data_IF_660412049431
#
_entry.id   IF_660412049431
#
_cell.length_a   1.000
_cell.length_b   1.000
_cell.length_c   1.000
_cell.angle_alpha   90.00
_cell.angle_beta   90.00
_cell.angle_gamma   90.00
#
_symmetry.space_group_name_H-M   'P 1'
#
loop_
_entity.id
_entity.type
_entity.pdbx_description
1 polymer ?
#
# COMPACT_ATOMS: atom_id res chain seq x y z
N UNK A 1 46.98 -40.77 -19.37
CA UNK A 1 45.88 -41.33 -19.14
C UNK A 1 45.08 -40.59 -18.27
N UNK A 2 44.20 -40.03 -18.17
CA UNK A 2 43.25 -39.03 -17.11
C UNK A 2 42.91 -40.57 -16.00
N UNK A 3 43.50 -40.77 -15.11
CA UNK A 3 42.88 -40.73 -13.54
C UNK A 3 41.36 -40.35 -14.05
N UNK A 4 41.09 -41.41 -12.18
CA UNK A 4 39.43 -41.18 -12.06
C UNK A 4 38.90 -39.67 -12.02
N UNK A 5 40.01 -38.97 -11.10
CA UNK A 5 39.71 -37.89 -10.72
C UNK A 5 39.32 -36.84 -11.90
N UNK A 6 40.42 -36.93 -12.96
CA UNK A 6 40.78 -36.17 -14.16
C UNK A 6 39.28 -36.57 -14.80
N UNK A 7 38.56 -37.72 -15.28
CA UNK A 7 36.92 -38.18 -16.26
C UNK A 7 36.23 -37.66 -15.24
N UNK A 8 36.23 -37.40 -13.76
CA UNK A 8 34.98 -36.52 -13.03
C UNK A 8 35.41 -35.13 -13.14
N UNK A 9 36.37 -34.79 -13.21
CA UNK A 9 36.68 -32.91 -13.49
C UNK A 9 35.87 -33.16 -15.08
N UNK A 10 36.17 -33.84 -16.35
CA UNK A 10 35.60 -33.65 -17.63
C UNK A 10 34.10 -34.21 -17.64
N UNK A 11 34.00 -34.71 -16.97
CA UNK A 11 32.43 -34.75 -17.11
C UNK A 11 31.21 -34.03 -16.59
N UNK A 12 32.07 -33.36 -15.35
CA UNK A 12 31.32 -32.09 -14.46
C UNK A 12 31.50 -30.85 -15.26
N UNK A 13 32.78 -30.75 -15.85
CA UNK A 13 31.95 -29.65 -16.43
C UNK A 13 31.85 -30.04 -18.50
N UNK A 14 31.38 -30.81 -18.49
CA UNK A 14 30.72 -31.33 -19.72
C UNK A 14 29.29 -31.10 -19.35
N UNK A 15 28.73 -31.44 -17.89
CA UNK A 15 27.97 -31.29 -17.30
C UNK A 15 27.47 -29.77 -17.26
N UNK A 16 28.40 -28.98 -16.53
CA UNK A 16 28.00 -27.34 -16.56
C UNK A 16 28.50 -26.73 -17.76
N UNK A 17 29.02 -27.10 -18.87
CA UNK A 17 28.83 -26.48 -20.51
C UNK A 17 27.04 -26.61 -20.76
N UNK A 18 26.61 -27.96 -20.37
CA UNK A 18 25.40 -28.64 -21.11
C UNK A 18 24.11 -27.35 -20.24
N UNK A 19 24.55 -27.58 -19.20
CA UNK A 19 23.55 -27.05 -18.36
C UNK A 19 23.21 -25.70 -18.64
N UNK A 20 24.79 -24.64 -18.86
CA UNK A 20 24.78 -23.12 -18.87
C UNK A 20 23.91 -22.69 -20.37
N UNK A 21 24.07 -23.86 -21.29
CA UNK A 21 23.41 -24.03 -22.62
C UNK A 21 22.10 -24.25 -22.92
N UNK A 22 21.84 -25.10 -21.50
CA UNK A 22 19.83 -25.22 -21.49
C UNK A 22 19.28 -23.94 -21.69
N UNK A 23 18.45 -23.60 -22.47
CA UNK A 23 17.46 -21.97 -22.21
C UNK A 23 16.92 -21.97 -20.93
N UNK A 24 16.72 -20.72 -20.81
CA UNK A 24 15.87 -20.24 -19.12
C UNK A 24 14.50 -20.79 -19.84
N UNK A 25 13.22 -21.18 -19.33
CA UNK A 25 11.91 -21.61 -19.08
C UNK A 25 11.30 -20.21 -19.62
N UNK A 26 10.56 -20.48 -21.01
CA UNK A 26 9.38 -19.40 -21.41
C UNK A 26 8.71 -18.87 -20.58
N UNK A 27 8.76 -17.81 -20.90
CA UNK A 27 7.17 -17.31 -19.40
C UNK A 27 6.38 -17.85 -19.83
N UNK A 28 5.44 -17.91 -18.83
CA UNK A 28 4.07 -18.55 -18.31
C UNK A 28 3.24 -17.18 -19.32
N UNK A 29 2.15 -17.56 -20.02
CA UNK A 29 1.26 -16.77 -20.52
C UNK A 29 2.30 -15.39 -21.52
N UNK A 30 3.68 -15.97 -21.75
CA UNK A 30 4.13 -15.10 -22.29
C UNK A 30 4.77 -14.15 -21.57
N UNK A 31 4.09 -13.76 -20.34
CA UNK A 31 4.48 -12.26 -19.11
C UNK A 31 5.05 -12.75 -18.06
N UNK A 32 4.83 -13.86 -17.15
CA UNK A 32 5.39 -14.11 -16.07
C UNK A 32 6.35 -15.05 -16.07
N UNK A 33 7.72 -13.83 -15.45
CA UNK A 33 8.90 -15.14 -15.20
C UNK A 33 8.56 -16.03 -14.92
N UNK A 34 9.46 -16.91 -14.75
CA UNK A 34 9.19 -18.43 -14.23
C UNK A 34 10.81 -18.46 -13.51
N UNK A 35 11.41 -19.19 -12.54
CA UNK A 35 12.35 -19.94 -12.12
C UNK A 35 13.54 -20.25 -13.13
N UNK A 36 14.52 -19.53 -13.25
CA UNK A 36 15.46 -20.37 -14.44
C UNK A 36 16.67 -21.18 -13.75
N UNK A 37 17.46 -21.59 -14.36
CA UNK A 37 18.51 -22.37 -14.31
C UNK A 37 19.36 -21.60 -13.13
N UNK A 38 19.58 -20.42 -13.29
CA UNK A 38 20.38 -19.52 -12.13
C UNK A 38 19.37 -19.45 -11.08
N UNK A 39 18.46 -19.05 -11.07
CA UNK A 39 17.58 -19.09 -9.47
C UNK A 39 18.17 -19.53 -8.07
N UNK A 40 18.76 -20.19 -7.63
CA UNK A 40 19.24 -20.70 -6.53
C UNK A 40 20.19 -19.75 -6.24
N UNK A 41 21.07 -19.48 -7.29
CA UNK A 41 22.44 -18.68 -7.05
C UNK A 41 22.02 -16.84 -7.02
N UNK A 42 21.26 -16.77 -7.71
CA UNK A 42 20.31 -15.39 -7.85
C UNK A 42 19.34 -15.31 -6.21
N UNK A 43 18.90 -16.07 -5.64
CA UNK A 43 18.06 -16.29 -4.48
C UNK A 43 19.22 -16.13 -3.47
N UNK A 44 19.92 -16.85 -3.49
CA UNK A 44 21.37 -16.98 -2.25
C UNK A 44 21.56 -15.68 -2.23
N UNK A 45 22.33 -15.09 -3.11
CA UNK A 45 22.79 -14.02 -3.57
C UNK A 45 21.95 -12.57 -3.13
N UNK A 46 20.86 -12.32 -3.04
CA UNK A 46 20.01 -11.90 -3.30
C UNK A 46 19.64 -11.52 -1.53
N UNK A 47 19.20 -12.77 -1.24
CA UNK A 47 18.94 -12.90 0.20
C UNK A 47 20.16 -12.50 1.31
N UNK A 48 21.32 -12.69 1.06
CA UNK A 48 22.94 -12.39 1.62
C UNK A 48 22.28 -10.75 1.44
N UNK A 49 22.51 -9.71 0.08
CA UNK A 49 22.76 -8.89 0.38
C UNK A 49 21.56 -7.98 0.85
N UNK A 50 20.38 -8.70 0.79
CA UNK A 50 19.42 -7.95 1.47
C UNK A 50 19.57 -7.76 3.26
N UNK A 51 19.75 -9.44 3.84
CA UNK A 51 20.11 -9.60 5.26
C UNK A 51 21.12 -8.33 5.54
N UNK A 52 22.39 -8.41 4.62
CA UNK A 52 23.24 -7.89 5.06
C UNK A 52 22.93 -5.86 5.33
N UNK A 53 22.63 -5.27 4.15
CA UNK A 53 21.56 -3.94 4.34
C UNK A 53 20.57 -3.96 5.24
N UNK A 54 20.14 -4.43 6.01
CA UNK A 54 18.99 -4.59 7.29
C UNK A 54 20.05 -4.69 8.44
N UNK A 55 21.05 -5.80 8.42
CA UNK A 55 21.85 -5.89 9.51
C UNK A 55 22.65 -4.32 9.52
N UNK A 56 23.48 -3.83 8.38
CA UNK A 56 24.05 -2.47 8.65
C UNK A 56 23.38 -1.94 9.22
N UNK A 57 22.06 -1.65 9.34
CA UNK A 57 21.38 -0.26 9.81
C UNK A 57 21.24 -0.56 11.87
N UNK A 58 21.53 -1.64 12.19
CA UNK A 58 21.36 -2.04 13.75
C UNK A 58 22.70 -1.44 14.12
N UNK A 59 24.05 -1.78 13.54
CA UNK A 59 25.17 -1.42 14.05
C UNK A 59 25.56 0.60 14.31
N UNK A 60 24.56 1.39 13.22
CA UNK A 60 25.58 2.49 13.41
C UNK A 60 25.06 3.98 14.17
N UNK A 61 26.47 4.39 14.82
CA UNK A 61 25.53 5.48 15.42
C UNK A 61 25.25 6.66 15.01
N UNK A 62 24.34 7.34 15.80
CA UNK A 62 23.10 8.38 15.06
C UNK A 62 24.07 9.49 14.49
N UNK A 63 25.27 10.30 14.95
CA UNK A 63 26.14 11.31 14.67
C UNK A 63 26.45 11.53 13.42
N UNK A 64 26.82 10.47 12.43
CA UNK A 64 27.18 11.23 10.91
C UNK A 64 26.39 10.67 9.55
N UNK A 65 24.99 10.58 10.50
CA UNK A 65 24.23 9.64 9.57
C UNK A 65 23.20 10.66 8.28
N UNK A 66 23.65 10.52 6.82
CA UNK A 66 22.64 11.52 6.26
C UNK A 66 20.85 10.46 6.49
N UNK A 67 20.37 11.57 6.02
CA UNK A 67 18.75 11.04 6.09
C UNK A 67 18.30 10.66 4.99
N UNK A 68 17.31 9.59 4.91
CA UNK A 68 17.58 8.64 4.02
C UNK A 68 16.51 9.68 2.97
N UNK A 69 16.66 9.33 1.41
CA UNK A 69 15.95 10.30 0.37
C UNK A 69 14.29 8.86 0.18
N UNK A 70 13.77 9.37 1.14
CA UNK A 70 12.39 8.43 0.84
C UNK A 70 11.89 8.10 -0.19
N UNK A 71 12.22 9.35 -1.67
CA UNK A 71 11.91 9.48 -3.26
C UNK A 71 12.18 8.46 -3.62
N UNK A 72 13.71 8.25 -3.15
CA UNK A 72 14.79 7.68 -3.92
C UNK A 72 15.25 6.13 -3.30
N UNK A 73 14.69 5.92 -2.61
CA UNK A 73 15.24 5.01 -1.93
C UNK A 73 15.82 3.19 -2.07
N UNK A 74 15.68 2.49 -1.42
CA UNK A 74 16.00 1.31 -2.28
C UNK A 74 15.49 0.25 -0.70
N UNK A 75 15.38 -1.39 -1.40
CA UNK A 75 15.41 -2.47 -0.48
C UNK A 75 16.61 -2.91 0.37
N UNK A 76 16.14 -3.01 1.86
CA UNK A 76 17.21 -2.86 2.99
C UNK A 76 17.59 -0.94 3.41
N UNK A 77 17.26 0.07 2.66
CA UNK A 77 17.64 1.27 2.89
C UNK A 77 18.95 1.74 2.28
N UNK A 78 18.95 3.16 2.39
CA UNK A 78 20.16 3.24 1.57
C UNK A 78 21.06 3.33 2.82
N UNK A 79 20.53 3.26 4.15
CA UNK A 79 21.47 3.29 5.00
C UNK A 79 21.55 4.45 5.60
N UNK A 80 20.99 5.40 5.17
CA UNK A 80 20.25 6.98 6.25
C UNK A 80 19.54 6.58 7.17
N UNK A 81 19.35 7.72 7.86
CA UNK A 81 18.05 7.88 9.39
C UNK A 81 16.89 7.94 8.86
N UNK A 82 16.05 7.01 8.81
CA UNK A 82 14.38 7.02 8.67
C UNK A 82 14.19 8.05 10.23
N UNK A 83 13.57 9.03 10.43
CA UNK A 83 12.87 9.85 11.18
C UNK A 83 11.70 9.60 11.15
N UNK A 84 10.62 9.43 12.18
CA UNK A 84 9.01 9.08 12.34
C UNK A 84 8.15 10.26 11.69
N UNK A 85 8.78 11.30 12.20
CA UNK A 85 8.03 12.50 11.81
C UNK A 85 8.21 12.92 10.42
N UNK A 86 8.97 12.44 9.42
CA UNK A 86 9.40 12.61 8.04
C UNK A 86 8.92 11.56 7.53
N UNK A 87 8.91 10.54 8.35
CA UNK A 87 7.86 9.27 7.43
C UNK A 87 6.45 9.46 7.23
N UNK A 88 5.96 10.16 8.55
CA UNK A 88 4.44 10.31 8.81
C UNK A 88 3.96 11.66 8.03
N UNK A 89 4.52 12.99 7.91
CA UNK A 89 4.51 13.77 7.06
C UNK A 89 3.59 13.49 6.13
N UNK A 90 2.82 14.54 5.56
CA UNK A 90 2.52 14.83 4.13
C UNK A 90 3.79 15.66 3.30
N UNK A 91 4.25 15.05 2.06
CA UNK A 91 5.32 15.06 1.56
C UNK A 91 4.94 16.29 0.17
N UNK A 92 5.48 16.94 -0.18
CA UNK A 92 5.79 17.77 -1.40
C UNK A 92 6.38 17.45 -2.60
N UNK A 93 5.50 17.07 -3.64
CA UNK A 93 6.17 16.20 -4.79
C UNK A 93 7.07 16.94 -5.35
N UNK A 94 8.15 16.07 -6.35
CA UNK A 94 9.27 16.59 -6.78
C UNK A 94 8.87 16.92 -7.97
N UNK A 95 9.17 18.09 -8.74
CA UNK A 95 9.00 18.46 -10.19
C UNK A 95 9.14 17.75 -10.90
N UNK A 96 10.65 16.96 -11.04
CA UNK A 96 11.10 16.73 -12.01
C UNK A 96 10.59 15.22 -12.06
N UNK A 97 9.81 14.61 -11.29
CA UNK A 97 9.41 13.40 -10.91
C UNK A 97 8.16 13.44 -11.36
N UNK A 98 7.49 12.99 -12.78
CA UNK A 98 6.00 13.15 -13.37
C UNK A 98 4.90 12.26 -12.53
N UNK A 99 5.51 11.07 -11.88
CA UNK A 99 4.80 10.00 -11.15
C UNK A 99 5.31 9.95 -9.83
N UNK A 100 5.65 10.53 -9.66
CA UNK A 100 5.69 10.99 -7.94
C UNK A 100 4.34 10.98 -7.43
N UNK A 101 4.08 10.22 -5.75
CA UNK A 101 3.09 9.93 -4.96
C UNK A 101 3.79 10.04 -3.58
N UNK A 102 2.55 10.64 -2.93
CA UNK A 102 2.36 10.80 -1.19
C UNK A 102 1.00 9.84 -1.19
N UNK A 103 0.94 8.72 -0.69
CA UNK A 103 -0.26 7.88 -0.25
C UNK A 103 -0.02 7.57 0.76
N UNK A 104 -1.63 7.86 1.09
CA UNK A 104 -2.12 7.17 2.65
C UNK A 104 -3.15 6.44 2.88
N UNK A 105 -3.35 5.50 3.40
CA UNK A 105 -4.71 4.23 3.47
C UNK A 105 -5.05 4.08 4.76
N UNK A 106 -5.92 3.65 4.84
CA UNK A 106 -7.12 3.17 5.96
C UNK A 106 -7.97 2.17 5.81
N UNK A 107 -7.83 1.30 6.33
CA UNK A 107 -8.77 0.29 5.99
C UNK A 107 -9.29 0.08 7.95
N UNK A 108 -10.58 -0.86 8.02
CA UNK A 108 -11.00 -0.84 9.16
C UNK A 108 -12.39 -1.86 8.82
N UNK A 109 -11.97 -3.00 10.29
CA UNK A 109 -13.74 -3.28 10.41
C UNK A 109 -13.64 -4.11 11.69
N UNK A 110 -14.72 -4.91 11.90
CA UNK A 110 -15.28 -5.22 13.48
C UNK A 110 -16.41 -6.33 13.12
N UNK A 111 -16.56 -7.19 14.03
CA UNK A 111 -17.45 -8.20 14.19
C UNK A 111 -19.05 -8.63 13.70
N UNK A 112 -19.13 -6.74 14.29
CA UNK A 112 -20.77 -6.34 14.15
C UNK A 112 -20.49 -6.39 12.21
N UNK A 113 -19.66 -6.47 11.18
CA UNK A 113 -19.91 -6.23 10.17
C UNK A 113 -19.72 -4.51 9.31
N UNK A 114 -19.21 -3.98 10.11
CA UNK A 114 -18.50 -2.75 10.05
C UNK A 114 -17.36 -2.75 8.70
N UNK A 115 -17.43 -2.07 8.28
CA UNK A 115 -15.59 -1.93 6.97
C UNK A 115 -15.76 -0.49 6.39
N UNK A 116 -15.04 -0.49 6.67
CA UNK A 116 -14.29 1.18 6.11
C UNK A 116 -12.89 1.39 5.24
N UNK A 117 -12.63 1.83 4.45
CA UNK A 117 -11.61 1.75 4.08
C UNK A 117 -11.38 3.33 3.26
N UNK A 118 -10.40 3.88 3.34
CA UNK A 118 -10.26 5.68 2.99
C UNK A 118 -8.38 5.66 2.37
N UNK A 119 -8.38 5.96 0.75
CA UNK A 119 -7.28 6.07 0.70
C UNK A 119 -6.95 7.15 -0.37
N UNK A 120 -5.45 7.93 -0.20
CA UNK A 120 -5.39 9.06 -0.90
C UNK A 120 -4.24 8.83 -1.52
N UNK A 121 -3.75 9.33 -2.90
CA UNK A 121 -2.67 9.41 -2.92
C UNK A 121 -2.51 10.46 -3.74
N UNK A 122 -1.67 11.77 -3.17
CA UNK A 122 -1.57 12.55 -3.55
C UNK A 122 -0.63 12.86 -5.40
N UNK A 123 -1.14 13.70 -5.95
CA UNK A 123 -0.49 13.86 -7.42
C UNK A 123 -0.42 15.22 -7.55
N UNK A 124 1.05 15.29 -9.19
CA UNK A 124 0.91 16.60 -9.53
C UNK A 124 -0.62 17.01 -9.99
N UNK A 125 -0.51 18.19 -10.31
CA UNK A 125 -1.59 19.20 -11.17
C UNK A 125 -3.05 18.94 -10.41
N UNK A 126 -2.71 19.54 -8.66
CA UNK A 126 -3.83 19.38 -7.77
C UNK A 126 -4.80 18.25 -8.25
N UNK A 127 -4.29 16.90 -8.03
CA UNK A 127 -5.25 15.69 -7.97
C UNK A 127 -4.90 15.31 -6.85
N UNK A 128 -5.81 14.96 -6.08
CA UNK A 128 -6.06 13.20 -5.11
C UNK A 128 -6.53 12.21 -5.50
N UNK A 129 -5.64 10.84 -5.99
CA UNK A 129 -6.39 9.37 -6.22
C UNK A 129 -6.99 9.29 -5.28
N UNK A 130 -8.80 9.51 -5.24
CA UNK A 130 -9.24 9.52 -3.79
C UNK A 130 -9.91 8.15 -3.70
N UNK A 131 -10.04 7.05 -3.11
CA UNK A 131 -10.83 5.91 -2.91
C UNK A 131 -11.53 5.58 -1.26
N UNK A 132 -12.83 5.49 -1.35
CA UNK A 132 -13.78 5.40 -0.28
C UNK A 132 -15.02 4.19 -0.43
N UNK A 133 -14.40 3.22 0.82
CA UNK A 133 -15.90 2.45 0.69
C UNK A 133 -16.03 2.12 2.52
N UNK A 134 -17.54 2.55 2.29
CA UNK A 134 -17.77 2.29 3.94
C UNK A 134 -19.52 1.49 3.68
N UNK A 135 -18.98 0.40 4.65
CA UNK A 135 -20.04 -0.31 4.88
C UNK A 135 -20.53 0.04 6.70
N UNK A 136 -22.26 -0.09 6.46
CA UNK A 136 -22.73 -0.26 7.74
C UNK A 136 -23.61 -1.02 7.67
N UNK A 137 -23.47 -1.41 8.65
CA UNK A 137 -24.37 -2.98 8.35
C UNK A 137 -25.86 -2.79 9.10
N UNK A 138 -26.68 -3.93 8.23
CA UNK A 138 -28.12 -3.69 8.18
C UNK A 138 -28.55 -2.41 7.14
N UNK A 139 -27.95 -1.40 6.89
CA UNK A 139 -28.36 0.03 6.06
C UNK A 139 -27.73 -0.67 4.54
N UNK A 140 -26.28 -0.34 4.78
CA UNK A 140 -25.84 -0.69 3.15
C UNK A 140 -24.30 -0.30 3.04
N UNK A 141 -23.33 -0.66 1.48
CA UNK A 141 -22.18 -0.21 1.14
C UNK A 141 -22.25 0.99 0.63
N UNK A 142 -21.42 2.08 0.63
CA UNK A 142 -21.23 3.30 0.39
C UNK A 142 -20.21 3.61 -0.20
N UNK A 143 -20.70 4.41 -1.62
CA UNK A 143 -18.79 5.16 -1.87
C UNK A 143 -19.43 6.22 -1.87
N UNK A 144 -18.61 7.28 -2.87
CA UNK A 144 -17.97 8.77 -2.94
C UNK A 144 -19.04 8.67 -4.02
N UNK A 145 -20.10 9.76 -4.45
CA UNK A 145 -20.68 9.50 -5.97
C UNK A 145 -19.77 9.60 -7.03
N UNK A 146 -18.50 10.85 -7.03
CA UNK A 146 -17.99 11.11 -7.97
C UNK A 146 -16.85 9.89 -8.06
N UNK A 147 -17.04 9.33 -7.16
CA UNK A 147 -15.87 7.94 -7.48
C UNK A 147 -16.36 6.85 -8.28
N UNK A 148 -17.74 7.03 -8.62
CA UNK A 148 -18.05 5.46 -9.39
C UNK A 148 -17.66 5.59 -10.89
N UNK A 149 -17.13 7.09 -11.28
CA UNK A 149 -16.71 7.50 -12.69
C UNK A 149 -15.39 7.85 -12.33
N UNK A 150 -15.02 8.99 -11.44
CA UNK A 150 -13.93 9.15 -11.41
C UNK A 150 -13.03 9.07 -10.63
N UNK A 151 -12.24 8.50 -9.77
CA UNK A 151 -11.21 8.57 -8.75
C UNK A 151 -10.62 9.56 -8.62
N UNK A 152 -10.09 10.56 -9.71
CA UNK A 152 -9.62 11.60 -9.22
C UNK A 152 -9.75 12.88 -8.63
N UNK A 153 -10.46 13.32 -7.79
CA UNK A 153 -10.45 14.40 -6.75
C UNK A 153 -9.26 16.02 -7.20
N UNK A 154 -10.31 16.62 -6.81
CA UNK A 154 -9.53 18.06 -7.20
C UNK A 154 -9.06 17.91 -5.85
N UNK A 155 -7.97 18.31 -5.18
CA UNK A 155 -7.04 18.74 -3.81
C UNK A 155 -6.70 20.19 -4.12
N UNK A 156 -6.76 20.07 -2.28
CA UNK A 156 -7.16 21.44 -1.85
C UNK A 156 -5.89 22.06 -1.28
N UNK A 157 -4.75 22.47 -1.77
CA UNK A 157 -3.50 22.87 -1.17
C UNK A 157 -3.74 23.15 0.30
N UNK A 158 -3.21 22.36 0.82
CA UNK A 158 -2.82 22.22 2.30
C UNK A 158 -1.33 22.01 2.51
N UNK A 159 -0.77 22.61 3.52
CA UNK A 159 0.68 22.04 4.07
C UNK A 159 0.53 20.46 4.49
N UNK A 160 0.06 20.17 5.74
CA UNK A 160 -0.19 19.27 6.48
C UNK A 160 -1.35 18.33 6.57
N UNK A 161 -2.30 18.46 5.55
CA UNK A 161 -3.87 17.81 5.02
C UNK A 161 -3.64 17.05 3.95
N UNK A 162 -3.87 15.76 3.62
CA UNK A 162 -4.30 15.16 2.13
C UNK A 162 -6.05 15.77 2.00
N UNK A 163 -6.12 16.94 1.53
CA UNK A 163 -7.81 17.93 1.59
C UNK A 163 -8.22 17.67 -0.19
N UNK A 164 -9.47 17.58 0.26
CA UNK A 164 -10.15 17.31 -1.54
C UNK A 164 -11.01 18.49 -1.16
N UNK A 165 -11.43 19.09 -2.34
CA UNK A 165 -12.99 19.54 -2.86
C UNK A 165 -13.67 18.91 -2.91
N UNK A 166 -13.96 17.97 -2.93
CA UNK A 166 -14.96 16.86 -2.32
C UNK A 166 -15.45 16.67 -0.84
N UNK A 167 -14.67 17.36 0.10
CA UNK A 167 -14.94 17.18 1.29
C UNK A 167 -14.30 16.81 2.19
N UNK A 168 -13.11 15.63 1.89
CA UNK A 168 -12.17 14.68 2.64
C UNK A 168 -10.92 15.76 3.34
N UNK A 169 -10.90 15.31 4.29
CA UNK A 169 -9.29 15.70 4.66
C UNK A 169 -8.72 14.70 5.76
N UNK A 170 -7.27 14.00 5.92
CA UNK A 170 -6.34 13.22 6.58
C UNK A 170 -5.26 14.28 7.00
N UNK A 171 -5.40 13.83 8.25
CA UNK A 171 -3.97 14.88 9.12
C UNK A 171 -3.73 13.63 10.04
N UNK A 172 -1.80 14.10 9.71
CA UNK A 172 -1.19 13.12 10.96
C UNK A 172 -1.18 14.46 12.26
N UNK A 173 -1.97 13.88 13.27
CA UNK A 173 -1.75 14.93 14.27
C UNK A 173 -0.44 14.40 14.93
N UNK A 174 0.04 12.86 15.38
CA UNK A 174 1.17 12.71 16.08
C UNK A 174 1.77 11.54 15.41
N UNK A 175 2.88 11.54 14.60
CA UNK A 175 3.46 10.82 14.15
C UNK A 175 3.54 9.47 14.52
N UNK A 176 3.18 8.10 14.20
CA UNK A 176 3.01 6.96 14.67
C UNK A 176 1.99 6.68 15.82
N UNK A 177 1.03 7.77 15.77
CA UNK A 177 0.65 7.69 16.77
C UNK A 177 -1.06 7.96 16.70
N UNK A 178 -1.61 8.94 16.63
CA UNK A 178 -2.73 9.58 16.00
C UNK A 178 -2.76 10.67 15.00
N UNK A 179 -4.19 10.03 14.44
CA UNK A 179 -4.41 10.74 12.61
C UNK A 179 -5.97 10.80 13.11
N UNK A 180 -6.18 11.87 12.10
CA UNK A 180 -7.52 12.53 12.14
C UNK A 180 -7.78 12.63 10.47
N UNK A 181 -9.10 11.96 10.54
CA UNK A 181 -9.66 11.67 9.48
C UNK A 181 -11.18 12.51 9.31
N UNK A 182 -11.76 12.82 8.38
CA UNK A 182 -13.09 13.72 8.22
C UNK A 182 -13.42 13.97 6.69
N UNK A 183 -14.95 13.87 6.77
CA UNK A 183 -15.49 13.92 5.68
C UNK A 183 -16.68 15.10 5.67
N UNK A 184 -16.59 15.99 5.46
CA UNK A 184 -17.35 17.07 5.52
C UNK A 184 -17.76 17.87 4.17
N UNK A 185 -18.83 18.35 3.51
CA UNK A 185 -18.57 18.62 1.99
C UNK A 185 -17.92 20.39 2.28
N UNK A 186 -17.51 20.29 0.98
CA UNK A 186 -16.62 21.61 1.15
C UNK A 186 -17.53 23.21 0.67
N UNK A 187 -17.72 23.69 1.08
CA UNK A 187 -18.06 25.44 1.03
C UNK A 187 -17.52 25.82 -0.47
N UNK A 188 -18.16 26.03 -1.11
CA UNK A 188 -18.24 26.87 -2.77
C UNK A 188 -18.17 28.43 -2.37
N UNK A 189 -16.51 29.07 -1.99
CA UNK A 189 -15.66 30.48 -2.09
C UNK A 189 -16.47 30.88 -3.62
N UNK A 190 -17.69 31.56 -3.97
CA UNK A 190 -18.00 32.35 -5.11
C UNK A 190 -19.12 33.07 -4.98
N UNK A 191 -19.00 34.35 -4.61
CA UNK A 191 -20.57 35.17 -4.71
C UNK A 191 -21.53 34.81 -4.45
N UNK A 192 -21.69 35.91 -3.04
CA UNK A 192 -23.50 36.12 -2.03
C UNK A 192 -23.51 34.76 -1.71
N UNK A 193 -23.08 34.71 -0.32
CA UNK A 193 -24.07 34.40 0.71
C UNK A 193 -25.36 34.09 1.05
N UNK A 194 -25.32 32.66 0.39
CA UNK A 194 -26.30 31.54 1.10
C UNK A 194 -25.52 30.30 1.31
N UNK A 195 -25.76 30.49 3.23
CA UNK A 195 -25.04 29.33 4.03
C UNK A 195 -25.69 28.41 3.62
N UNK A 196 -25.51 27.48 2.88
CA UNK A 196 -26.26 25.96 3.12
C UNK A 196 -24.53 25.12 3.12
N UNK A 197 -24.30 24.35 4.10
CA UNK A 197 -23.80 23.32 4.82
C UNK A 197 -23.85 22.65 3.70
N UNK A 198 -22.68 22.49 2.96
CA UNK A 198 -22.57 21.52 1.74
C UNK A 198 -22.14 20.42 2.38
N UNK A 199 -23.12 18.99 2.88
CA UNK A 199 -22.59 17.78 2.97
C UNK A 199 -21.96 16.99 2.41
N UNK A 200 -21.34 16.59 2.86
CA UNK A 200 -20.50 15.37 1.65
C UNK A 200 -21.77 13.98 1.07
N UNK A 201 -21.29 13.79 -0.22
CA UNK A 201 -22.35 12.99 -0.73
C UNK A 201 -21.83 11.66 -1.39
N UNK A 202 -22.58 10.36 -0.79
CA UNK A 202 -22.42 9.05 -0.88
C UNK A 202 -23.41 8.36 -1.65
N UNK A 203 -22.98 7.59 -1.96
CA UNK A 203 -23.71 6.95 -3.33
C UNK A 203 -23.56 5.41 -2.59
N UNK A 204 -25.11 4.48 -2.50
CA UNK A 204 -25.32 3.14 -2.34
C UNK A 204 -24.86 2.43 -3.52
N UNK A 205 -23.93 1.56 -3.02
CA UNK A 205 -23.51 0.38 -4.24
C UNK A 205 -24.65 -0.38 -4.61
N UNK A 206 -24.43 -0.37 -6.14
CA UNK A 206 -25.35 -1.25 -6.93
C UNK A 206 -25.18 -2.82 -6.48
N UNK A 207 -23.33 -3.03 -6.38
CA UNK A 207 -23.26 -4.28 -6.44
C UNK A 207 -23.97 -5.26 -5.86
N UNK A 208 -24.10 -6.57 -5.91
CA UNK A 208 -24.22 -8.04 -5.52
C UNK A 208 -23.69 -8.14 -4.20
N UNK A 209 -24.40 -8.04 -2.82
CA UNK A 209 -24.13 -8.21 -1.62
C UNK A 209 -24.19 -9.73 -1.22
N UNK A 210 -22.65 -10.03 -0.53
CA UNK A 210 -22.71 -11.34 -0.29
C UNK A 210 -22.55 -11.96 1.06
N UNK A 211 -23.20 -10.79 1.71
CA UNK A 211 -23.16 -11.14 3.63
C UNK A 211 -24.42 -11.83 3.83
N UNK A 212 -24.46 -12.76 4.30
CA UNK A 212 -25.08 -14.01 4.55
C UNK A 212 -25.52 -13.66 6.35
N UNK A 213 -24.62 -13.13 7.18
CA UNK A 213 -24.93 -13.23 8.64
C UNK A 213 -24.54 -12.18 9.54
N UNK A 214 -23.53 -11.19 9.35
CA UNK A 214 -23.77 -10.16 10.00
C UNK A 214 -23.82 -8.82 9.38
N UNK A 215 -24.52 -8.30 9.66
CA UNK A 215 -25.43 -7.13 9.14
C UNK A 215 -25.91 -7.30 7.35
N UNK A 216 -26.81 -8.19 7.64
CA UNK A 216 -27.63 -8.67 6.38
C UNK A 216 -27.81 -7.55 5.38
N UNK A 217 -27.94 -6.93 4.65
CA UNK A 217 -28.50 -5.94 3.81
C UNK A 217 -29.47 -6.13 3.11
N UNK A 218 -30.50 -4.68 3.92
CA UNK A 218 -31.98 -4.65 3.13
C UNK A 218 -31.81 -4.06 1.36
N UNK A 219 -31.64 -5.41 0.67
CA UNK A 219 -31.64 -5.10 -1.12
C UNK A 219 -32.89 -5.03 -1.54
N UNK A 220 -33.85 -4.16 -0.88
CA UNK A 220 -35.19 -3.80 -1.57
C UNK A 220 -34.97 -2.39 -1.71
N UNK A 221 -34.20 -1.75 -1.23
CA UNK A 221 -33.65 -0.19 -1.05
C UNK A 221 -32.21 0.22 -1.98
N UNK A 222 -32.35 0.05 -3.77
CA UNK A 222 -31.08 0.42 -4.14
C UNK A 222 -31.26 1.88 -4.43
N UNK A 223 -31.24 2.88 -3.31
CA UNK A 223 -31.48 4.39 -4.01
C UNK A 223 -29.94 5.04 -4.93
N UNK A 224 -31.11 4.97 -5.69
CA UNK A 224 -29.66 6.06 -7.17
C UNK A 224 -29.02 7.42 -7.03
N UNK A 225 -30.06 8.04 -5.90
CA UNK A 225 -29.48 9.50 -5.16
C UNK A 225 -28.70 9.27 -4.60
N UNK A 226 -27.35 10.30 -4.55
CA UNK A 226 -26.92 10.29 -3.14
C UNK A 226 -27.08 10.90 -2.20
N UNK A 227 -26.86 10.51 -0.99
CA UNK A 227 -27.41 11.00 0.14
C UNK A 227 -26.19 11.74 1.01
N UNK A 228 -26.60 12.83 1.63
CA UNK A 228 -25.96 13.03 2.75
C UNK A 228 -24.81 13.01 3.71
N UNK A 229 -23.85 13.01 4.14
CA UNK A 229 -22.81 12.24 4.87
C UNK A 229 -22.00 13.27 5.47
N UNK A 230 -21.67 12.63 6.73
CA UNK A 230 -20.61 13.56 7.30
C UNK A 230 -19.80 12.39 8.58
N UNK A 231 -18.41 12.28 8.33
CA UNK A 231 -17.52 11.42 9.50
C UNK A 231 -16.54 12.72 9.85
N UNK A 232 -16.10 12.18 10.96
CA UNK A 232 -14.78 12.43 11.79
C UNK A 232 -14.95 11.84 12.61
N UNK A 233 -13.39 10.82 12.62
CA UNK A 233 -12.92 9.66 13.01
C UNK A 233 -11.29 9.94 13.44
N UNK A 234 -10.84 9.51 14.34
CA UNK A 234 -9.15 9.23 15.17
C UNK A 234 -8.64 7.85 14.63
N UNK A 235 -7.64 7.84 14.09
CA UNK A 235 -7.10 6.63 14.03
C UNK A 235 -6.42 6.80 15.13
N UNK A 236 -5.93 5.96 16.28
CA UNK A 236 -4.59 5.31 16.61
C UNK A 236 -4.32 4.00 16.48
N UNK A 237 -3.29 4.45 16.68
CA UNK A 237 -2.03 3.33 16.46
C UNK A 237 -2.14 1.97 17.66
N UNK A 238 -1.87 0.92 17.27
CA UNK A 238 -1.40 -0.32 18.42
C UNK A 238 0.05 -1.27 17.53
N UNK A 239 1.12 -1.06 18.97
CA UNK A 239 2.51 -1.68 18.88
C UNK A 239 3.09 -0.74 17.53
N UNK A 240 4.24 -1.46 17.49
CA UNK A 240 4.92 -0.71 16.49
C UNK A 240 4.66 -0.49 14.79
N UNK A 241 5.46 0.05 13.71
CA UNK A 241 4.90 0.20 12.29
C UNK A 241 5.72 -0.83 12.00
N UNK A 242 5.72 -1.88 10.94
CA UNK A 242 6.54 -2.58 10.21
C UNK A 242 6.72 -2.15 8.93
N UNK A 243 8.25 -1.60 8.55
CA UNK A 243 8.92 -0.68 7.53
C UNK A 243 9.49 -1.94 6.38
N UNK A 244 8.91 -1.87 5.93
CA UNK A 244 8.65 -2.71 4.09
C UNK A 244 10.41 -2.86 3.79
N UNK A 245 10.91 -1.60 3.68
CA UNK A 245 12.32 -1.79 3.23
C UNK A 245 13.83 -2.42 4.31
N UNK A 246 12.96 -1.91 5.76
CA UNK A 246 13.77 -2.96 6.89
C UNK A 246 13.99 -4.07 7.38
N UNK A 247 12.33 -4.57 7.52
CA UNK A 247 11.78 -5.45 7.69
C UNK A 247 11.25 -6.56 7.38
N UNK A 248 10.82 -6.38 6.12
CA UNK A 248 10.76 -7.47 4.83
C UNK A 248 11.72 -8.66 4.69
N UNK A 249 10.81 -9.64 4.80
CA UNK A 249 11.40 -10.80 4.94
C UNK A 249 12.62 -10.99 3.67
N UNK A 250 13.74 -11.72 3.96
CA UNK A 250 15.04 -11.05 2.97
C UNK A 250 15.03 -12.60 1.92
N UNK A 251 13.63 -13.51 2.69
CA UNK A 251 13.80 -14.53 1.64
C UNK A 251 12.83 -14.18 0.75
N UNK A 252 11.50 -13.66 1.32
CA UNK A 252 10.42 -13.45 0.38
C UNK A 252 10.74 -12.17 -0.65
N UNK A 253 11.57 -11.06 -0.80
CA UNK A 253 11.78 -10.30 -1.43
C UNK A 253 13.10 -11.33 -3.12
N UNK A 254 13.95 -11.72 -1.95
CA UNK A 254 15.01 -12.79 -2.87
C UNK A 254 14.47 -13.66 -3.51
N UNK A 255 13.62 -14.62 -2.87
CA UNK A 255 12.49 -14.92 -4.12
C UNK A 255 11.48 -14.50 -5.10
N UNK A 256 11.13 -13.15 -5.29
CA UNK A 256 10.68 -12.61 -6.21
C UNK A 256 11.19 -11.98 -7.12
N UNK A 257 12.59 -12.05 -6.58
CA UNK A 257 13.61 -11.11 -7.38
C UNK A 257 14.48 -12.36 -8.33
N UNK A 258 14.85 -13.55 -7.87
CA UNK A 258 14.61 -14.28 -8.53
C UNK A 258 14.73 -15.37 -9.61
N UNK A 259 13.30 -15.09 -9.34
CA UNK A 259 12.65 -15.40 -10.91
C UNK A 259 12.55 -14.76 -11.69
N UNK A 260 12.91 -12.87 -11.88
CA UNK A 260 13.12 -12.15 -13.22
C UNK A 260 14.40 -12.81 -13.34
N UNK A 261 14.18 -12.63 -14.91
CA UNK A 261 15.48 -12.39 -15.62
C UNK A 261 16.23 -11.49 -15.44
N UNK A 262 18.03 -11.41 -14.59
CA UNK A 262 18.45 -10.22 -14.14
C UNK A 262 19.15 -9.87 -15.68
N UNK A 263 19.05 -8.62 -15.48
CA UNK A 263 19.46 -7.14 -16.51
C UNK A 263 19.98 -6.03 -16.32
N UNK A 264 20.56 -5.51 -16.34
CA UNK A 264 20.63 -3.64 -16.16
C UNK A 264 19.45 -2.89 -16.14
N UNK A 265 18.78 -3.18 -17.17
CA UNK A 265 17.58 -2.68 -17.39
C UNK A 265 16.53 -3.01 -15.87
N UNK A 266 16.41 -4.39 -16.07
CA UNK A 266 15.75 -4.82 -14.72
C UNK A 266 15.97 -3.88 -13.15
N UNK A 267 17.28 -3.95 -13.18
CA UNK A 267 17.67 -3.03 -11.78
C UNK A 267 17.47 -2.00 -12.02
N UNK A 268 17.44 -0.65 -12.76
CA UNK A 268 17.55 0.22 -13.20
C UNK A 268 15.95 0.48 -12.76
N UNK A 269 15.08 0.05 -13.34
CA UNK A 269 13.37 -0.02 -13.65
C UNK A 269 13.00 -0.26 -11.65
N UNK A 270 13.70 -1.34 -11.22
CA UNK A 270 13.70 -1.46 -9.59
C UNK A 270 14.16 -0.64 -8.84
N UNK A 271 15.34 -0.05 -9.20
CA UNK A 271 15.45 1.30 -8.51
C UNK A 271 14.53 2.45 -8.64
N UNK A 272 13.91 2.53 -10.04
CA UNK A 272 13.34 4.01 -10.14
C UNK A 272 12.16 3.82 -9.75
N UNK A 273 11.87 2.46 -9.85
CA UNK A 273 10.09 1.76 -9.54
C UNK A 273 10.03 1.77 -7.69
N UNK A 274 10.69 1.88 -7.14
CA UNK A 274 10.80 1.81 -5.39
C UNK A 274 10.38 3.16 -5.00
N UNK A 275 9.70 2.40 -3.50
CA UNK A 275 9.04 3.72 -2.77
C UNK A 275 9.12 3.21 -1.44
N UNK A 276 9.48 3.92 -0.56
CA UNK A 276 9.41 3.72 0.67
C UNK A 276 7.57 3.77 1.22
N UNK A 277 7.78 2.48 1.99
CA UNK A 277 6.46 2.06 2.29
C UNK A 277 6.15 1.56 4.10
N UNK A 278 5.38 1.91 4.81
CA UNK A 278 5.27 1.11 5.59
C UNK A 278 4.06 1.15 6.37
N UNK A 279 3.56 0.13 7.11
CA UNK A 279 2.35 -0.13 7.49
C UNK A 279 1.89 -0.12 9.27
N UNK A 280 1.18 0.05 9.47
CA UNK A 280 0.73 -0.07 11.05
C UNK A 280 -0.58 -0.40 11.36
N UNK A 281 -0.67 -1.28 12.47
CA UNK A 281 -1.81 -1.52 12.99
C UNK A 281 -2.55 -0.66 13.67
N UNK A 282 -3.74 -0.21 14.01
CA UNK A 282 -4.69 0.55 15.32
C UNK A 282 -5.62 0.35 15.27
N UNK A 283 -6.50 1.09 15.44
CA UNK A 283 -7.68 2.06 16.29
C UNK A 283 -8.73 2.87 14.99
N UNK A 284 -9.82 2.40 14.57
CA UNK A 284 -10.40 3.42 13.98
C UNK A 284 -11.39 3.98 14.98
N UNK A 285 -11.74 5.25 15.47
CA UNK A 285 -12.91 5.34 16.56
C UNK A 285 -13.32 7.05 16.01
N UNK A 286 -15.04 6.99 15.97
CA UNK A 286 -15.52 8.07 16.21
C UNK A 286 -16.93 7.96 15.61
N UNK A 287 -17.76 8.77 14.64
CA UNK A 287 -19.03 8.69 14.32
C UNK A 287 -19.28 9.20 12.69
N UNK A 288 -20.50 8.34 12.26
CA UNK A 288 -20.82 8.47 11.28
C UNK A 288 -22.22 8.85 10.77
N UNK A 289 -22.50 10.10 10.50
CA UNK A 289 -23.45 10.33 9.80
C UNK A 289 -23.93 9.82 8.72
N UNK A 290 -24.94 9.34 7.93
CA UNK A 290 -25.52 9.02 6.54
C UNK A 290 -27.06 9.07 6.48
N UNK A 291 -27.41 10.08 5.51
CA UNK A 291 -28.89 11.08 5.63
C UNK A 291 -29.15 11.20 6.98
N UNK A 292 -29.96 10.45 7.31
CA UNK A 292 -31.03 10.72 8.64
C UNK A 292 -30.82 9.91 9.80
N UNK A 293 -29.48 9.30 9.72
CA UNK A 293 -29.25 8.13 10.76
C UNK A 293 -27.72 8.22 11.32
N UNK A 294 -27.04 8.36 12.09
CA UNK A 294 -26.07 8.51 12.81
C UNK A 294 -25.79 7.03 14.04
N UNK A 295 -24.87 7.03 13.84
CA UNK A 295 -23.79 5.69 14.48
C UNK A 295 -22.41 6.51 15.00
N UNK A 296 -22.70 6.28 16.18
CA UNK A 296 -21.59 6.93 17.71
C UNK A 296 -20.90 6.17 17.82
N UNK A 297 -19.29 5.92 18.29
CA UNK A 297 -19.11 5.27 19.14
C UNK A 297 -18.38 4.05 17.97
N UNK A 298 -18.37 4.08 16.88
CA UNK A 298 -17.89 3.35 16.36
C UNK A 298 -16.45 2.66 16.25
N UNK A 299 -16.09 1.72 16.70
CA UNK A 299 -14.99 0.95 17.03
C UNK A 299 -14.27 0.25 15.82
N UNK A 300 -13.54 0.57 14.98
CA UNK A 300 -12.79 -0.55 13.91
C UNK A 300 -11.27 -1.43 14.30
N UNK A 301 -11.30 -2.46 14.50
CA UNK A 301 -9.74 -3.11 14.37
C UNK A 301 -9.31 -2.57 12.91
N UNK A 302 -7.94 -1.90 12.61
CA UNK A 302 -7.61 -0.98 11.39
C UNK A 302 -5.95 -1.57 11.14
N UNK A 303 -5.54 -0.91 9.69
CA UNK A 303 -4.41 -1.23 9.42
C UNK A 303 -4.47 0.62 8.93
N UNK A 304 -3.18 1.33 8.61
CA UNK A 304 -2.27 2.36 8.14
C UNK A 304 -1.43 1.92 7.57
N UNK A 305 -1.53 2.51 6.10
CA UNK A 305 0.04 2.70 5.45
C UNK A 305 0.31 4.39 5.20
N UNK A 306 1.44 4.20 4.64
CA UNK A 306 2.19 5.25 4.04
C UNK A 306 2.90 4.93 2.68
N UNK A 307 2.86 5.18 1.72
CA UNK A 307 3.85 5.05 0.51
C UNK A 307 3.97 6.49 -0.10
N UNK A 308 5.43 6.44 0.02
CA UNK A 308 6.24 7.90 -1.02
C UNK A 308 6.83 7.05 -1.93
N UNK A 309 6.64 8.13 -2.76
CA UNK A 309 7.35 7.31 -4.03
C UNK A 309 8.02 8.30 -5.17
N UNK A 310 8.73 8.17 -5.73
CA UNK A 310 9.05 9.33 -6.92
C UNK A 310 8.73 8.64 -8.25
N UNK A 311 8.34 7.55 -8.45
CA UNK A 311 7.32 7.08 -9.76
C UNK A 311 6.51 5.72 -9.01
N UNK A 312 5.27 6.13 -8.93
CA UNK A 312 3.79 4.89 -9.01
C UNK A 312 2.87 5.56 -10.37
N UNK A 313 2.85 4.48 -11.07
CA UNK A 313 1.46 4.40 -11.96
C UNK A 313 0.60 2.90 -11.43
N UNK A 314 -1.07 3.54 -11.33
CA UNK A 314 -1.09 1.93 -10.72
C UNK A 314 -2.02 1.10 -12.37
N UNK A 315 -1.38 2.01 -13.52
CA UNK A 315 -1.60 0.85 -14.65
C UNK A 315 -0.42 0.10 -14.89
N UNK A 316 0.45 -0.15 -14.11
CA UNK A 316 2.09 -1.12 -13.95
C UNK A 316 1.31 -2.21 -13.26
N UNK A 317 0.72 -1.69 -12.12
CA UNK A 317 0.23 -3.02 -11.53
C UNK A 317 -1.01 -3.60 -12.12
N UNK A 318 -0.96 -5.15 -12.82
CA UNK A 318 -1.66 -5.93 -13.56
C UNK A 318 -2.77 -6.47 -12.45
N UNK A 319 -2.68 -6.91 -11.25
CA UNK A 319 -3.03 -7.60 -10.63
C UNK A 319 -2.51 -7.36 -9.15
N UNK A 320 -3.02 -7.46 -8.00
CA UNK A 320 -2.87 -7.78 -6.94
C UNK A 320 -3.65 -8.19 -6.06
N UNK A 321 -3.82 -8.76 -4.78
CA UNK A 321 -4.14 -9.42 -3.73
C UNK A 321 -3.67 -9.29 -2.81
N UNK A 322 -4.56 -8.10 -2.12
CA UNK A 322 -3.86 -7.66 -0.40
C UNK A 322 -4.88 -8.57 0.74
N UNK A 323 -4.55 -8.73 2.00
CA UNK A 323 -5.09 -9.49 2.41
C UNK A 323 -4.78 -8.98 3.75
N UNK A 324 -5.51 -8.45 4.49
CA UNK A 324 -5.54 -8.23 6.54
C UNK A 324 -6.60 -8.97 6.87
N UNK A 325 -6.07 -9.50 8.13
CA UNK A 325 -6.55 -9.99 9.09
C UNK A 325 -6.50 -9.58 10.48
N UNK A 326 -7.31 -9.30 10.72
CA UNK A 326 -7.84 -9.44 12.79
C UNK A 326 -8.28 -10.34 13.57
N UNK A 327 -7.79 -11.63 14.28
CA UNK A 327 -8.36 -12.59 14.52
C UNK A 327 -8.72 -12.01 16.44
N UNK A 328 -9.31 -13.37 16.85
CA UNK A 328 -9.78 -12.95 18.45
C UNK A 328 -9.26 -12.60 19.17
N UNK A 329 -7.95 -13.66 18.95
CA UNK A 329 -6.66 -13.51 20.06
C UNK A 329 -5.75 -12.31 19.88
N UNK A 330 -5.95 -11.29 19.27
CA UNK A 330 -5.43 -9.83 18.84
C UNK A 330 -4.78 -10.04 18.03
N UNK A 331 -4.38 -11.56 17.24
CA UNK A 331 -3.05 -11.57 16.10
C UNK A 331 -3.49 -10.97 15.15
N UNK A 332 -2.53 -9.92 13.97
CA UNK A 332 -3.36 -9.34 13.14
C UNK A 332 -2.21 -9.74 11.78
N UNK A 333 -2.33 -10.04 10.67
CA UNK A 333 -1.88 -10.61 9.78
C UNK A 333 -2.14 -9.65 8.29
N UNK A 334 -1.24 -9.29 7.95
CA UNK A 334 -1.61 -8.79 6.59
C UNK A 334 -0.73 -9.72 5.87
N UNK A 335 -0.87 -9.68 3.98
CA UNK A 335 -0.29 -10.54 3.30
C UNK A 335 -0.57 -10.51 1.67
N UNK A 336 0.39 -10.16 1.05
CA UNK A 336 -0.14 -9.80 -0.17
C UNK A 336 0.86 -10.16 -1.47
N UNK A 337 -0.07 -10.08 -2.74
CA UNK A 337 0.60 -10.51 -3.75
C UNK A 337 0.65 -9.76 -4.97
N UNK A 338 1.90 -9.00 -5.40
CA UNK A 338 1.36 -7.87 -6.22
C UNK A 338 1.85 -8.62 -8.11
N UNK A 339 1.51 -8.27 -8.80
CA UNK A 339 1.86 -8.80 -10.13
C UNK A 339 2.35 -7.36 -11.33
N UNK A 340 3.43 -7.07 -11.43
CA UNK A 340 3.80 -6.22 -12.20
C UNK A 340 4.80 -6.39 -13.45
N UNK A 341 4.78 -7.73 -14.00
CA UNK A 341 5.72 -7.99 -15.04
C UNK A 341 5.84 -6.63 -16.39
N UNK A 342 7.01 -6.85 -16.47
CA UNK A 342 7.61 -6.31 -17.33
C UNK A 342 8.23 -4.40 -17.02
N UNK A 343 7.65 -4.79 -15.89
CA UNK A 343 7.67 -3.02 -14.78
C UNK A 343 9.15 -3.99 -13.70
N UNK A 344 9.07 -4.33 -12.70
CA UNK A 344 9.57 -4.71 -11.79
C UNK A 344 9.63 -6.48 -11.34
N UNK A 345 8.61 -6.87 -10.92
CA UNK A 345 7.96 -8.66 -10.66
C UNK A 345 6.87 -8.78 -11.28
N UNK A 346 7.49 -10.18 -12.03
CA UNK A 346 5.74 -11.13 -12.30
C UNK A 346 5.07 -11.16 -10.98
N UNK A 347 5.62 -11.29 -9.76
CA UNK A 347 5.05 -12.05 -8.68
C UNK A 347 6.04 -11.34 -7.70
N UNK A 348 5.05 -10.29 -6.95
CA UNK A 348 6.15 -9.94 -5.20
C UNK A 348 5.00 -10.26 -4.44
N UNK A 349 6.14 -10.85 -3.48
CA UNK A 349 4.84 -11.67 -2.30
C UNK A 349 5.73 -10.63 -1.08
N UNK A 350 5.47 -10.41 -0.09
CA UNK A 350 5.33 -9.99 1.00
C UNK A 350 4.27 -10.31 2.04
N UNK A 351 4.84 -9.62 3.21
CA UNK A 351 3.22 -9.80 4.51
C UNK A 351 4.54 -9.84 6.05
N UNK A 352 3.39 -9.79 7.02
CA UNK A 352 3.79 -9.51 8.18
C UNK A 352 3.15 -10.21 9.36
N UNK A 353 3.17 -10.71 10.49
CA UNK A 353 2.40 -11.15 11.47
C UNK A 353 2.63 -10.52 12.88
N UNK A 354 1.57 -9.71 13.51
CA UNK A 354 2.02 -9.05 14.71
C UNK A 354 1.45 -10.25 15.82
N UNK A 355 1.67 -10.36 16.57
CA UNK A 355 0.74 -11.19 17.74
C UNK A 355 0.73 -9.87 18.95
N UNK A 356 -0.14 -10.62 19.70
CA UNK A 356 -0.55 -9.75 21.11
C UNK A 356 0.73 -9.81 22.22
#
# INVERSE_FOLDING_TARGET
MLGVVGWAFVAALGYFIYWVAQPDPVPFLGVYSRPGKWYWLKFRLMKLVIALRQRSKKNKKSRDVKKEDLMNSQWGGDGGIRDISELDKKHDLPKDKKFAGDCVFFDGSNRDGWYFTLGTAQRHDDIINLFLIIRVPGFGTFVDDKMQIDTNAKSIQSKNEWKTASGFSIECIKPMEEWRLSFKGCKNSGKKQIYFKILGKLLKSRGACIFSENGEEDNRNKSEMPIDAEFEIAWTNFGDYFDFDTECSPTAIAHSLAIEPWSRELFDRMRASHQTHYEQFGFINGSFKIGNQTWDGIKLTSMRDHTITGYRRWSDIRRYIMMIYHLEDGTCIHTSVISMPGVVFSQLEFGYVITP
#
